data_IF_712594121902
#
_entry.id   IF_712594121902
#
_cell.length_a   1.000
_cell.length_b   1.000
_cell.length_c   1.000
_cell.angle_alpha   90.00
_cell.angle_beta   90.00
_cell.angle_gamma   90.00
#
_symmetry.space_group_name_H-M   'P 1'
#
loop_
_entity.id
_entity.type
_entity.pdbx_description
1 polymer ?
#
# COMPACT_ATOMS: atom_id res chain seq x y z
N UNK A 1 -14.51 -17.48 -73.65
CA UNK A 1 -14.59 -15.80 -73.31
C UNK A 1 -15.85 -15.59 -72.43
N UNK A 2 -17.04 -16.42 -72.29
CA UNK A 2 -18.09 -16.34 -71.43
C UNK A 2 -17.84 -16.69 -69.77
N UNK A 3 -17.36 -17.97 -69.77
CA UNK A 3 -16.84 -18.62 -68.42
C UNK A 3 -16.38 -17.93 -67.47
N UNK A 4 -15.05 -16.78 -68.00
CA UNK A 4 -13.80 -16.48 -67.22
C UNK A 4 -14.74 -15.03 -66.82
N UNK A 5 -15.74 -14.65 -67.28
CA UNK A 5 -16.65 -13.67 -66.98
C UNK A 5 -18.15 -13.79 -65.88
N UNK A 6 -18.87 -15.56 -65.77
CA UNK A 6 -19.08 -15.84 -64.87
C UNK A 6 -18.49 -16.08 -63.73
N UNK A 7 -17.34 -16.57 -63.79
CA UNK A 7 -16.37 -16.88 -62.36
C UNK A 7 -15.46 -15.51 -61.99
N UNK A 8 -15.52 -14.95 -62.91
CA UNK A 8 -15.36 -13.64 -61.97
C UNK A 8 -16.40 -13.07 -60.83
N UNK A 9 -17.34 -13.06 -61.77
CA UNK A 9 -18.44 -12.69 -61.05
C UNK A 9 -19.28 -13.06 -59.72
N UNK A 10 -18.96 -14.71 -59.63
CA UNK A 10 -18.93 -15.25 -58.42
C UNK A 10 -17.76 -15.39 -57.43
N UNK A 11 -16.83 -15.09 -57.89
CA UNK A 11 -15.38 -14.30 -56.77
C UNK A 11 -15.75 -13.43 -56.33
N UNK A 12 -16.82 -12.41 -57.29
CA UNK A 12 -16.85 -10.86 -56.80
C UNK A 12 -18.27 -10.90 -56.03
N UNK A 13 -19.00 -11.74 -56.36
CA UNK A 13 -20.18 -12.50 -55.29
C UNK A 13 -19.88 -12.48 -54.11
N UNK A 14 -19.06 -14.10 -54.12
CA UNK A 14 -18.25 -14.29 -52.99
C UNK A 14 -17.91 -13.35 -52.02
N UNK A 15 -16.91 -12.86 -52.45
CA UNK A 15 -16.13 -11.31 -51.97
C UNK A 15 -17.05 -10.33 -51.36
N UNK A 16 -18.13 -9.88 -51.93
CA UNK A 16 -18.84 -9.06 -51.69
C UNK A 16 -19.70 -9.66 -50.62
N UNK A 17 -19.99 -10.79 -50.34
CA UNK A 17 -20.69 -11.71 -49.14
C UNK A 17 -19.76 -11.93 -47.39
N UNK A 18 -18.77 -12.09 -48.02
CA UNK A 18 -17.56 -11.76 -47.02
C UNK A 18 -17.21 -10.81 -46.55
N UNK A 19 -17.57 -9.95 -47.27
CA UNK A 19 -16.97 -8.33 -46.58
C UNK A 19 -18.62 -7.89 -46.02
N UNK A 20 -19.42 -8.03 -46.43
CA UNK A 20 -20.64 -7.77 -45.80
C UNK A 20 -21.23 -8.57 -44.63
N UNK A 21 -20.33 -9.90 -44.55
CA UNK A 21 -20.93 -10.98 -43.18
C UNK A 21 -19.81 -10.17 -42.44
N UNK A 22 -18.88 -9.78 -42.92
CA UNK A 22 -17.57 -9.19 -41.85
C UNK A 22 -18.10 -7.61 -41.63
N UNK A 23 -18.95 -6.94 -42.24
CA UNK A 23 -19.32 -5.84 -41.63
C UNK A 23 -20.60 -5.75 -40.20
N UNK A 24 -21.33 -6.63 -41.08
CA UNK A 24 -22.60 -7.03 -40.33
C UNK A 24 -21.99 -7.42 -38.76
N UNK A 25 -20.96 -8.85 -39.03
CA UNK A 25 -20.37 -8.99 -37.36
C UNK A 25 -19.44 -7.66 -36.70
N UNK A 26 -19.04 -7.24 -37.30
CA UNK A 26 -18.58 -5.89 -36.69
C UNK A 26 -19.47 -5.06 -36.18
N UNK A 27 -20.20 -4.45 -36.82
CA UNK A 27 -21.73 -3.61 -36.32
C UNK A 27 -22.09 -4.13 -35.19
N UNK A 28 -22.53 -5.54 -35.22
CA UNK A 28 -23.07 -6.57 -34.44
C UNK A 28 -22.31 -6.26 -32.64
N UNK A 29 -21.26 -6.61 -33.28
CA UNK A 29 -19.85 -6.22 -32.23
C UNK A 29 -20.35 -4.59 -31.23
N UNK A 30 -19.56 -4.34 -32.19
CA UNK A 30 -19.49 -2.51 -32.03
C UNK A 30 -20.86 -2.17 -31.15
N UNK A 31 -21.59 -2.67 -31.44
CA UNK A 31 -23.58 -2.30 -30.88
C UNK A 31 -23.55 -2.68 -29.56
N UNK A 32 -22.93 -4.31 -29.60
CA UNK A 32 -22.93 -5.32 -28.36
C UNK A 32 -21.84 -4.32 -27.21
N UNK A 33 -21.20 -4.04 -27.78
CA UNK A 33 -19.96 -3.02 -26.86
C UNK A 33 -20.15 -1.75 -26.43
N UNK A 34 -21.36 -1.09 -27.16
CA UNK A 34 -21.76 0.32 -26.45
C UNK A 34 -22.20 0.36 -25.27
N UNK A 35 -21.55 1.25 -24.36
CA UNK A 35 -22.07 1.56 -23.30
C UNK A 35 -23.66 2.19 -23.26
N UNK A 36 -24.13 2.00 -22.17
CA UNK A 36 -25.43 2.93 -21.47
C UNK A 36 -25.11 3.90 -20.60
N UNK A 37 -26.31 4.20 -20.51
CA UNK A 37 -26.06 5.60 -19.32
C UNK A 37 -25.63 5.17 -17.72
N UNK A 38 -24.77 5.24 -17.55
CA UNK A 38 -24.49 4.68 -16.04
C UNK A 38 -23.29 3.87 -16.38
N UNK A 39 -22.82 3.25 -17.27
CA UNK A 39 -22.27 1.93 -17.25
C UNK A 39 -20.78 2.45 -17.15
N UNK A 40 -20.16 1.34 -16.36
CA UNK A 40 -18.60 0.91 -16.32
C UNK A 40 -17.89 1.05 -17.82
N UNK A 41 -17.05 2.08 -18.65
CA UNK A 41 -17.00 2.52 -19.79
C UNK A 41 -15.29 2.71 -19.61
N UNK A 42 -14.24 2.55 -20.89
CA UNK A 42 -13.53 2.29 -20.91
C UNK A 42 -13.14 2.87 -22.20
N UNK A 43 -12.49 4.25 -22.71
CA UNK A 43 -12.26 4.51 -24.20
C UNK A 43 -10.94 3.74 -24.71
N UNK A 44 -11.54 3.34 -25.57
CA UNK A 44 -10.29 2.35 -26.54
C UNK A 44 -9.95 2.96 -27.76
N UNK A 45 -8.74 3.34 -28.51
CA UNK A 45 -8.38 3.86 -29.43
C UNK A 45 -8.75 3.04 -30.60
N UNK A 46 -9.56 3.30 -31.64
CA UNK A 46 -10.16 2.34 -32.41
C UNK A 46 -9.30 2.61 -33.53
N UNK A 47 -9.22 3.79 -34.40
CA UNK A 47 -8.80 3.89 -35.64
C UNK A 47 -7.63 5.64 -35.46
N UNK A 48 -6.84 5.45 -36.06
CA UNK A 48 -5.99 6.84 -36.25
C UNK A 48 -5.75 6.81 -37.77
N UNK A 49 -6.75 7.96 -38.42
CA UNK A 49 -6.69 8.63 -39.74
C UNK A 49 -6.36 9.55 -39.47
N UNK A 50 -4.44 10.08 -40.22
CA UNK A 50 -3.78 11.10 -40.29
C UNK A 50 -3.76 11.53 -38.56
N UNK A 51 -3.72 12.33 -38.00
CA UNK A 51 -3.21 13.59 -37.01
C UNK A 51 -4.95 13.31 -36.14
N UNK A 52 -5.86 12.81 -36.41
CA UNK A 52 -7.13 12.29 -35.75
C UNK A 52 -7.20 11.23 -35.27
N UNK A 53 -7.48 11.09 -34.03
CA UNK A 53 -7.60 9.90 -33.02
C UNK A 53 -9.05 10.04 -32.97
N UNK A 54 -9.58 8.62 -33.22
CA UNK A 54 -10.89 8.11 -33.31
C UNK A 54 -11.07 7.13 -31.94
N UNK A 55 -11.58 7.39 -31.02
CA UNK A 55 -11.54 6.72 -29.68
C UNK A 55 -13.63 6.09 -29.35
N UNK A 56 -13.38 4.53 -29.02
CA UNK A 56 -14.75 4.52 -28.99
C UNK A 56 -15.26 4.37 -27.51
N UNK A 57 -16.02 4.61 -27.26
CA UNK A 57 -16.62 4.10 -25.38
C UNK A 57 -17.24 2.52 -25.66
N UNK A 58 -16.57 2.22 -24.93
CA UNK A 58 -16.88 0.43 -24.62
C UNK A 58 -17.51 0.12 -23.05
N UNK A 59 -18.33 -0.29 -22.92
CA UNK A 59 -18.69 -1.59 -21.68
C UNK A 59 -18.25 -2.48 -21.69
N UNK A 60 -17.25 -2.16 -20.47
CA UNK A 60 -16.52 -2.62 -19.80
C UNK A 60 -17.35 -4.70 -18.90
N UNK A 61 -18.36 -4.24 -19.01
CA UNK A 61 -19.21 -5.21 -18.45
C UNK A 61 -19.49 -5.87 -19.58
N UNK A 62 -19.70 -5.66 -20.83
CA UNK A 62 -20.23 -6.25 -22.29
C UNK A 62 -18.85 -6.58 -22.66
N UNK A 63 -17.59 -6.26 -22.54
CA UNK A 63 -16.26 -6.50 -23.10
C UNK A 63 -16.00 -7.87 -22.19
N UNK A 64 -15.80 -7.97 -21.17
CA UNK A 64 -15.72 -8.81 -20.19
C UNK A 64 -16.51 -10.05 -20.17
N UNK A 65 -17.74 -9.77 -20.19
CA UNK A 65 -18.77 -11.12 -20.85
C UNK A 65 -18.39 -11.47 -21.85
N UNK A 66 -18.11 -10.89 -23.24
CA UNK A 66 -17.94 -11.42 -24.34
C UNK A 66 -16.88 -12.14 -24.37
N UNK A 67 -15.77 -11.86 -23.30
CA UNK A 67 -14.57 -13.02 -23.14
C UNK A 67 -14.63 -13.72 -22.36
N UNK A 68 -15.56 -13.66 -21.13
CA UNK A 68 -15.37 -15.58 -20.96
C UNK A 68 -16.37 -16.50 -21.19
N UNK A 69 -16.57 -15.85 -22.78
CA UNK A 69 -17.96 -16.91 -23.46
C UNK A 69 -16.42 -17.95 -23.92
N UNK A 70 -17.39 -19.10 -24.08
CA UNK A 70 -15.98 -20.19 -24.27
C UNK A 70 -16.23 -20.30 -26.02
N UNK A 71 -17.49 -20.00 -26.47
CA UNK A 71 -17.26 -19.73 -28.35
C UNK A 71 -15.87 -18.99 -28.58
N UNK A 72 -16.13 -17.69 -27.69
CA UNK A 72 -14.93 -16.66 -27.98
C UNK A 72 -13.50 -17.05 -27.64
N UNK A 73 -13.32 -17.83 -26.23
CA UNK A 73 -12.45 -18.38 -25.72
C UNK A 73 -11.79 -19.34 -27.21
N UNK A 74 -12.45 -20.55 -27.68
CA UNK A 74 -11.94 -21.21 -28.59
C UNK A 74 -11.15 -20.30 -30.19
N UNK A 75 -12.14 -19.08 -30.35
CA UNK A 75 -12.10 -18.08 -31.09
C UNK A 75 -10.23 -17.58 -31.74
N UNK A 76 -10.03 -17.09 -29.53
CA UNK A 76 -8.85 -16.89 -29.29
C UNK A 76 -8.02 -17.08 -29.11
N UNK A 77 -7.96 -19.05 -29.14
CA UNK A 77 -6.81 -19.72 -28.64
C UNK A 77 -5.88 -19.74 -29.34
N UNK A 78 -4.71 -19.70 -28.73
CA UNK A 78 -3.43 -18.98 -29.67
C UNK A 78 -2.80 -17.78 -29.66
N UNK A 79 -3.96 -17.02 -29.68
CA UNK A 79 -3.89 -15.56 -29.93
C UNK A 79 -2.89 -14.75 -28.98
N UNK A 80 -2.18 -13.52 -29.45
CA UNK A 80 -0.96 -13.26 -28.97
C UNK A 80 -1.32 -11.55 -29.64
N UNK A 81 -1.59 -10.86 -28.04
CA UNK A 81 -1.72 -9.02 -28.16
C UNK A 81 -0.72 -8.75 -27.06
N UNK A 82 -0.23 -7.46 -27.55
CA UNK A 82 0.85 -6.06 -26.91
C UNK A 82 -0.41 -5.80 -26.25
N UNK A 83 0.52 -5.68 -25.25
CA UNK A 83 -0.31 -5.04 -24.31
C UNK A 83 0.60 -4.11 -23.34
N UNK A 84 0.41 -2.97 -22.68
CA UNK A 84 1.14 -2.33 -21.73
C UNK A 84 2.12 -3.18 -20.65
N UNK A 85 1.45 -4.18 -20.23
CA UNK A 85 2.17 -5.33 -19.63
C UNK A 85 3.11 -6.31 -20.43
N UNK A 86 3.19 -6.00 -21.43
CA UNK A 86 4.32 -6.93 -21.79
C UNK A 86 2.84 -7.92 -22.89
N UNK A 87 4.04 -8.98 -23.69
CA UNK A 87 3.24 -9.86 -24.78
C UNK A 87 2.09 -10.68 -23.81
N UNK A 88 1.07 -10.62 -24.06
CA UNK A 88 -0.44 -11.69 -23.60
C UNK A 88 -0.84 -13.02 -24.22
N UNK A 89 -0.43 -13.76 -23.96
CA UNK A 89 -0.62 -15.52 -24.93
C UNK A 89 -1.60 -15.51 -24.21
N UNK A 90 -2.99 -15.81 -25.13
CA UNK A 90 -4.32 -16.56 -25.11
C UNK A 90 -4.36 -17.91 -25.42
N UNK A 91 -5.07 -18.80 -24.32
CA UNK A 91 -5.34 -19.96 -24.48
C UNK A 91 -6.59 -20.41 -24.04
N UNK A 92 -7.25 -21.43 -24.55
CA UNK A 92 -8.58 -21.94 -23.96
C UNK A 92 -8.09 -23.16 -23.47
N UNK A 93 -8.42 -23.55 -22.48
CA UNK A 93 -8.11 -24.90 -21.76
C UNK A 93 -9.94 -25.52 -21.85
N UNK A 94 -10.11 -26.23 -22.69
CA UNK A 94 -11.27 -26.87 -22.73
C UNK A 94 -10.93 -28.00 -22.32
N UNK A 95 -10.24 -28.72 -20.90
CA UNK A 95 -10.66 -29.39 -19.72
C UNK A 95 -11.58 -28.23 -18.66
N UNK A 96 -11.05 -27.53 -18.70
CA UNK A 96 -11.43 -26.68 -17.79
C UNK A 96 -12.67 -25.54 -17.89
N UNK A 97 -12.80 -25.24 -19.46
CA UNK A 97 -13.54 -24.14 -19.95
C UNK A 97 -13.40 -22.74 -19.83
N UNK A 98 -11.67 -22.70 -19.40
CA UNK A 98 -11.47 -21.70 -19.26
C UNK A 98 -10.80 -20.79 -19.95
N UNK A 99 -10.87 -19.49 -20.08
CA UNK A 99 -9.44 -18.78 -20.77
C UNK A 99 -8.28 -18.76 -20.27
N UNK A 100 -7.11 -19.15 -20.33
CA UNK A 100 -5.79 -18.50 -19.74
C UNK A 100 -5.40 -17.52 -20.25
N UNK A 101 -5.30 -16.55 -19.23
CA UNK A 101 -3.92 -15.41 -20.04
C UNK A 101 -2.74 -15.44 -19.23
N UNK A 102 -1.63 -15.33 -20.08
CA UNK A 102 -0.48 -15.60 -19.66
C UNK A 102 0.54 -14.90 -20.25
N UNK A 103 1.75 -13.53 -19.20
CA UNK A 103 2.63 -12.72 -19.58
C UNK A 103 3.40 -13.08 -19.39
N UNK A 104 4.71 -13.26 -20.28
CA UNK A 104 6.01 -13.28 -19.72
C UNK A 104 6.78 -12.87 -20.67
N UNK A 105 8.08 -11.65 -20.05
CA UNK A 105 7.57 -11.12 -19.10
C UNK A 105 6.91 -10.29 -19.06
N UNK A 106 6.55 -10.30 -17.65
CA UNK A 106 5.42 -9.31 -17.02
C UNK A 106 5.78 -8.35 -16.59
N UNK A 107 5.34 -7.02 -16.79
CA UNK A 107 5.74 -5.18 -15.84
C UNK A 107 4.50 -4.96 -16.01
N UNK A 108 3.92 -4.92 -14.73
CA UNK A 108 2.72 -4.34 -14.04
C UNK A 108 3.49 -2.87 -13.36
N UNK A 109 2.55 -1.84 -14.13
CA UNK A 109 2.57 -0.44 -13.43
C UNK A 109 1.53 -0.26 -12.09
N UNK A 110 1.76 -0.51 -11.01
CA UNK A 110 1.44 -0.54 -9.83
C UNK A 110 1.72 1.04 -9.25
N UNK A 111 0.66 2.37 -9.33
CA UNK A 111 0.97 3.25 -8.77
C UNK A 111 1.35 3.54 -7.48
N UNK A 112 0.81 2.59 -6.65
CA UNK A 112 0.02 2.41 -5.58
C UNK A 112 1.79 1.61 -4.63
N UNK A 113 2.84 1.00 -5.56
CA UNK A 113 4.01 0.92 -5.03
C UNK A 113 5.17 1.76 -5.76
N UNK A 114 4.81 2.74 -6.84
CA UNK A 114 5.85 3.51 -7.16
C UNK A 114 5.43 3.91 -8.49
N UNK A 115 6.56 4.68 -9.28
CA UNK A 115 6.67 4.90 -10.75
C UNK A 115 7.68 3.65 -11.84
N UNK A 116 8.14 2.88 -10.78
CA UNK A 116 8.62 2.04 -11.29
C UNK A 116 7.67 0.56 -11.56
N UNK A 117 7.68 -0.03 -12.59
CA UNK A 117 7.09 -0.87 -13.03
C UNK A 117 7.39 -2.26 -11.95
N UNK A 118 6.75 -3.36 -11.56
CA UNK A 118 6.76 -4.24 -10.91
C UNK A 118 7.16 -5.48 -12.28
N UNK A 119 8.74 -6.12 -12.57
CA UNK A 119 9.39 -6.88 -13.26
C UNK A 119 8.52 -8.33 -13.03
N UNK A 120 8.13 -8.90 -13.45
CA UNK A 120 7.59 -10.77 -12.88
C UNK A 120 8.41 -11.39 -14.38
N UNK A 121 8.99 -12.50 -14.24
CA UNK A 121 9.30 -13.44 -14.92
C UNK A 121 8.15 -13.98 -15.78
N UNK A 122 6.51 -14.38 -14.75
CA UNK A 122 5.78 -14.98 -15.73
C UNK A 122 4.51 -14.58 -14.50
N UNK A 123 3.17 -13.97 -15.16
CA UNK A 123 2.14 -13.86 -14.60
C UNK A 123 0.77 -14.78 -15.71
N UNK A 124 -0.19 -15.96 -14.90
CA UNK A 124 -0.62 -16.48 -15.45
C UNK A 124 -2.13 -16.45 -14.95
N UNK A 125 -3.34 -15.97 -15.23
CA UNK A 125 -4.70 -15.72 -14.51
C UNK A 125 -5.34 -16.82 -15.74
N UNK A 126 -6.03 -17.49 -14.92
CA UNK A 126 -7.36 -18.40 -15.49
C UNK A 126 -8.82 -17.43 -15.59
N UNK A 127 -9.57 -17.56 -16.05
CA UNK A 127 -10.90 -16.91 -16.08
C UNK A 127 -12.00 -17.91 -16.67
N UNK A 128 -12.80 -18.10 -15.91
CA UNK A 128 -13.91 -18.85 -16.11
C UNK A 128 -15.35 -17.53 -16.02
N UNK A 129 -15.81 -17.56 -16.65
CA UNK A 129 -17.53 -17.05 -16.72
C UNK A 129 -19.10 -17.48 -16.59
N UNK A 130 -19.82 -17.35 -15.89
CA UNK A 130 -21.02 -17.93 -16.00
C UNK A 130 -22.23 -16.77 -15.90
N UNK A 131 -22.62 -16.33 -16.81
CA UNK A 131 -23.49 -15.17 -16.77
C UNK A 131 -25.11 -15.89 -16.36
N UNK A 132 -25.53 -15.01 -15.51
CA UNK A 132 -26.99 -15.29 -15.21
C UNK A 132 -27.44 -14.03 -15.40
N UNK A 133 -28.79 -14.41 -15.75
CA UNK A 133 -30.47 -13.15 -16.59
C UNK A 133 -29.68 -13.25 -17.99
N UNK A 134 -30.39 -11.86 -18.62
CA UNK A 134 -30.46 -11.76 -19.58
C UNK A 134 -30.18 -10.24 -20.35
N UNK A 135 -29.90 -9.80 -21.38
CA UNK A 135 -29.85 -8.44 -21.23
C UNK A 135 -28.57 -7.56 -21.07
N UNK A 136 -29.44 -6.39 -20.41
CA UNK A 136 -28.02 -5.01 -19.62
C UNK A 136 -27.74 -5.87 -18.42
N UNK A 137 -29.07 -6.08 -17.32
CA UNK A 137 -28.98 -6.49 -16.25
C UNK A 137 -28.22 -7.85 -16.14
N UNK A 138 -28.05 -8.56 -16.46
CA UNK A 138 -26.98 -9.78 -16.61
C UNK A 138 -25.85 -9.38 -15.60
N UNK A 139 -25.72 -10.50 -14.86
CA UNK A 139 -24.45 -10.58 -13.36
C UNK A 139 -23.86 -11.93 -14.12
N UNK A 140 -22.02 -11.51 -13.96
CA UNK A 140 -21.27 -11.88 -15.05
C UNK A 140 -20.88 -12.80 -13.26
N UNK A 141 -20.53 -13.90 -12.98
CA UNK A 141 -20.01 -14.57 -12.01
C UNK A 141 -18.93 -15.44 -12.68
N UNK A 142 -17.92 -14.79 -11.89
CA UNK A 142 -16.54 -14.64 -12.89
C UNK A 142 -15.66 -15.34 -11.59
N UNK A 143 -14.48 -16.52 -12.10
CA UNK A 143 -13.56 -17.73 -11.27
C UNK A 143 -12.41 -17.56 -11.84
N UNK A 144 -11.28 -17.94 -11.53
CA UNK A 144 -10.18 -18.48 -11.75
C UNK A 144 -9.04 -18.73 -10.18
N UNK A 145 -8.09 -19.13 -11.02
CA UNK A 145 -6.53 -19.11 -10.46
C UNK A 145 -5.44 -17.90 -11.12
N UNK A 146 -4.67 -17.61 -10.30
CA UNK A 146 -3.84 -16.84 -10.75
C UNK A 146 -2.47 -17.62 -10.60
N UNK A 147 -1.12 -17.35 -10.77
CA UNK A 147 0.14 -17.92 -10.49
C UNK A 147 1.32 -16.46 -10.94
N UNK A 148 1.85 -16.34 -10.18
CA UNK A 148 2.72 -15.05 -10.43
C UNK A 148 4.09 -15.90 -9.79
N UNK A 149 5.63 -16.61 -10.35
CA UNK A 149 6.61 -17.12 -10.06
C UNK A 149 5.81 -18.25 -9.24
N UNK A 150 6.37 -18.42 -7.76
CA UNK A 150 5.95 -19.51 -7.25
C UNK A 150 4.63 -19.41 -6.33
N UNK A 151 4.31 -18.25 -6.52
CA UNK A 151 2.95 -18.38 -6.11
C UNK A 151 2.01 -18.49 -6.56
N UNK A 152 0.39 -18.60 -5.96
CA UNK A 152 -0.37 -19.32 -6.92
C UNK A 152 -1.92 -19.01 -5.83
N UNK A 153 -2.80 -18.45 -6.71
CA UNK A 153 -4.23 -18.26 -5.45
C UNK A 153 -5.27 -18.20 -6.33
N UNK A 154 -6.76 -18.30 -5.66
CA UNK A 154 -8.00 -18.22 -6.46
C UNK A 154 -8.30 -16.87 -6.37
N UNK A 155 -9.38 -16.68 -7.24
CA UNK A 155 -9.93 -15.69 -7.27
C UNK A 155 -11.25 -15.78 -8.43
N UNK A 156 -12.46 -14.57 -7.07
CA UNK A 156 -13.52 -14.95 -7.64
C UNK A 156 -14.48 -13.20 -7.81
N UNK A 157 -15.65 -13.17 -8.61
CA UNK A 157 -15.93 -11.90 -9.35
C UNK A 157 -17.27 -12.14 -9.23
N UNK A 158 -17.74 -10.67 -9.08
CA UNK A 158 -19.54 -10.71 -9.63
C UNK A 158 -19.58 -9.03 -10.42
N UNK A 159 -19.69 -9.29 -11.80
CA UNK A 159 -19.85 -8.21 -12.56
C UNK A 159 -20.84 -8.21 -13.11
N UNK A 160 -21.45 -6.61 -13.15
CA UNK A 160 -22.60 -6.01 -13.39
C UNK A 160 -22.63 -5.16 -14.44
N UNK A 161 -23.45 -4.34 -15.06
CA UNK A 161 -23.17 -3.15 -15.57
C UNK A 161 -22.41 -2.08 -15.26
N UNK A 162 -22.40 -1.39 -13.97
CA UNK A 162 -21.60 -0.56 -13.18
C UNK A 162 -20.14 -0.90 -12.40
N UNK A 163 -19.93 -2.40 -12.05
CA UNK A 163 -18.94 -2.37 -10.78
C UNK A 163 -18.16 -3.99 -11.21
N UNK A 164 -17.34 -3.99 -11.23
CA UNK A 164 -16.76 -5.36 -10.81
C UNK A 164 -16.24 -5.68 -9.13
N UNK A 165 -16.77 -6.58 -8.57
CA UNK A 165 -16.68 -7.02 -7.43
C UNK A 165 -15.65 -7.71 -7.31
N UNK A 166 -14.14 -8.02 -6.79
CA UNK A 166 -13.08 -9.49 -7.16
C UNK A 166 -13.08 -9.31 -5.15
N UNK A 167 -12.80 -10.95 -4.89
CA UNK A 167 -12.59 -11.44 -3.90
C UNK A 167 -11.16 -12.52 -4.34
N UNK A 168 -9.95 -11.88 -3.69
CA UNK A 168 -8.61 -12.66 -3.68
C UNK A 168 -8.64 -13.80 -2.82
N UNK A 169 -8.22 -14.47 -3.28
CA UNK A 169 -8.03 -15.32 -2.12
C UNK A 169 -6.46 -16.79 -2.02
N UNK A 170 -5.83 -16.27 -1.34
CA UNK A 170 -4.18 -16.37 -0.96
C UNK A 170 -4.20 -17.17 -0.24
N UNK A 171 -4.29 -18.61 -0.77
CA UNK A 171 -3.54 -19.80 0.53
C UNK A 171 -2.21 -19.64 0.88
N UNK A 172 -2.00 -20.48 2.29
CA UNK A 172 -0.63 -20.61 2.49
C UNK A 172 0.20 -20.35 1.80
N UNK A 173 0.93 -19.40 1.57
CA UNK A 173 2.35 -19.66 0.88
C UNK A 173 3.41 -18.90 1.85
N UNK A 174 5.03 -19.36 1.53
CA UNK A 174 5.98 -19.25 1.55
C UNK A 174 6.46 -17.68 1.40
N UNK A 175 6.91 -17.04 2.76
CA UNK A 175 6.95 -15.53 2.80
C UNK A 175 7.94 -15.26 1.31
N UNK A 176 9.19 -15.76 1.83
CA UNK A 176 10.15 -15.92 0.92
C UNK A 176 9.57 -15.85 -0.87
N UNK A 177 8.79 -16.48 -1.24
CA UNK A 177 8.08 -16.62 -2.55
C UNK A 177 7.42 -15.06 -2.96
N UNK A 178 6.71 -14.45 -2.14
CA UNK A 178 5.83 -13.67 -1.87
C UNK A 178 6.81 -12.21 -2.03
N UNK A 179 7.79 -12.19 -1.37
CA UNK A 179 8.60 -11.66 -1.16
C UNK A 179 9.66 -11.04 -2.65
N UNK A 180 10.02 -12.17 -3.35
CA UNK A 180 10.91 -12.45 -4.49
C UNK A 180 9.76 -11.74 -5.47
N UNK A 181 8.62 -11.93 -5.59
CA UNK A 181 7.88 -10.85 -6.91
C UNK A 181 8.38 -9.61 -7.06
N UNK A 182 8.99 -9.30 -5.88
CA UNK A 182 9.61 -7.66 -5.69
C UNK A 182 11.28 -7.48 -5.85
N UNK A 183 11.94 -8.48 -6.22
CA UNK A 183 13.41 -9.37 -5.85
C UNK A 183 13.86 -7.99 -6.94
N UNK A 184 13.14 -7.54 -7.95
CA UNK A 184 13.74 -6.58 -8.85
C UNK A 184 13.71 -5.34 -8.57
N UNK A 185 12.82 -5.01 -7.57
CA UNK A 185 12.72 -3.80 -6.95
C UNK A 185 13.32 -3.16 -5.81
N UNK A 186 13.63 -4.52 -5.05
CA UNK A 186 14.03 -4.26 -3.50
C UNK A 186 15.29 -4.92 -3.40
N UNK A 187 16.10 -4.57 -3.17
CA UNK A 187 17.98 -4.54 -3.53
C UNK A 187 18.48 -5.63 -2.20
N UNK A 188 17.43 -5.82 -1.11
CA UNK A 188 17.66 -6.19 -0.28
C UNK A 188 17.67 -7.79 -0.02
N UNK A 189 16.55 -7.91 -0.81
CA UNK A 189 16.36 -9.29 -1.44
C UNK A 189 16.85 -10.11 -1.74
N UNK A 190 18.09 -9.36 -2.07
CA UNK A 190 19.24 -10.59 -2.59
C UNK A 190 19.93 -11.39 -1.55
N UNK A 191 20.13 -10.77 -0.11
CA UNK A 191 20.66 -11.14 0.97
C UNK A 191 19.71 -11.68 1.69
N UNK A 192 18.46 -11.04 2.04
CA UNK A 192 17.60 -11.23 2.99
C UNK A 192 17.46 -13.07 2.63
N UNK A 193 16.91 -13.81 4.06
CA UNK A 193 16.52 -14.34 4.00
C UNK A 193 15.01 -14.60 5.06
N UNK A 194 14.17 -14.96 4.04
CA UNK A 194 12.73 -15.19 4.89
C UNK A 194 11.74 -15.66 5.03
N UNK A 195 11.79 -16.35 6.33
CA UNK A 195 10.85 -17.31 6.50
C UNK A 195 9.46 -17.39 7.34
N UNK A 196 8.61 -18.24 7.31
CA UNK A 196 6.96 -17.94 7.19
C UNK A 196 6.31 -18.04 6.66
N UNK A 197 4.84 -17.58 6.77
CA UNK A 197 4.07 -18.08 5.31
C UNK A 197 2.98 -17.15 5.60
N UNK A 198 2.55 -16.76 4.29
CA UNK A 198 1.24 -15.55 4.25
C UNK A 198 -0.29 -16.26 4.17
N UNK A 199 -1.11 -16.20 4.64
CA UNK A 199 -2.36 -16.11 3.68
C UNK A 199 -3.28 -14.60 3.56
N UNK A 200 -3.81 -14.80 2.98
CA UNK A 200 -4.26 -13.20 1.90
C UNK A 200 -5.66 -13.02 1.98
N UNK A 201 -6.77 -12.93 2.22
CA UNK A 201 -8.19 -12.69 2.11
C UNK A 201 -7.95 -10.71 1.52
N UNK A 202 -8.60 -10.57 -0.09
CA UNK A 202 -8.45 -9.43 -0.51
C UNK A 202 -9.87 -8.93 -1.01
N UNK A 203 -10.72 -8.17 -0.76
CA UNK A 203 -12.12 -7.47 -1.91
C UNK A 203 -11.27 -6.32 -2.82
N UNK A 204 -12.05 -6.07 -3.65
CA UNK A 204 -11.52 -4.70 -4.69
C UNK A 204 -13.22 -4.59 -5.09
N UNK A 205 -13.67 -3.17 -5.06
CA UNK A 205 -14.75 -3.02 -6.04
C UNK A 205 -14.79 -1.88 -7.12
N UNK A 206 -14.66 -2.14 -8.57
CA UNK A 206 -13.82 -0.51 -9.42
C UNK A 206 -15.59 -0.70 -10.11
N UNK A 207 -15.74 0.73 -10.92
CA UNK A 207 -14.51 1.82 -10.36
C UNK A 207 -14.50 2.67 -9.10
N UNK A 208 -15.04 2.51 -7.91
CA UNK A 208 -15.43 3.02 -6.99
C UNK A 208 -13.95 3.25 -6.42
N UNK A 209 -13.30 1.78 -6.54
CA UNK A 209 -11.93 1.94 -5.73
C UNK A 209 -11.63 1.72 -4.06
N UNK A 210 -13.09 1.37 -3.69
CA UNK A 210 -13.16 0.38 -2.81
C UNK A 210 -12.48 -0.85 -1.97
N UNK A 211 -11.56 -1.58 -1.02
CA UNK A 211 -10.84 -2.33 -0.86
C UNK A 211 -10.91 -2.42 -0.09
N UNK A 212 -10.47 -3.96 0.38
CA UNK A 212 -10.44 -4.65 2.21
C UNK A 212 -8.78 -5.68 1.70
N UNK A 213 -8.03 -5.65 2.77
CA UNK A 213 -6.78 -7.08 2.57
C UNK A 213 -7.04 -7.14 4.08
N UNK A 214 -6.78 -8.10 4.27
CA UNK A 214 -6.37 -8.82 5.70
C UNK A 214 -5.46 -9.95 5.33
N UNK A 215 -4.11 -9.59 5.43
CA UNK A 215 -3.07 -10.35 5.51
C UNK A 215 -3.30 -11.37 6.73
N UNK A 216 -2.75 -12.60 6.91
CA UNK A 216 -2.20 -13.58 8.05
C UNK A 216 -1.06 -13.96 7.80
N UNK A 217 0.00 -13.56 8.88
CA UNK A 217 1.31 -13.82 8.56
C UNK A 217 1.47 -15.12 10.10
N UNK A 218 2.58 -15.85 9.69
CA UNK A 218 2.84 -16.96 10.92
C UNK A 218 4.04 -17.01 10.33
N UNK A 219 4.92 -17.29 11.54
CA UNK A 219 6.54 -17.65 11.68
C UNK A 219 7.46 -15.99 11.05
N UNK A 220 6.75 -15.25 10.49
CA UNK A 220 7.49 -14.09 9.44
C UNK A 220 8.69 -13.72 10.58
N UNK A 221 10.34 -14.18 9.96
CA UNK A 221 11.31 -13.40 10.13
C UNK A 221 12.09 -13.56 9.17
N UNK A 222 12.93 -12.72 9.01
CA UNK A 222 14.00 -11.98 8.21
C UNK A 222 15.47 -12.48 8.85
N UNK A 223 16.25 -12.87 7.78
CA UNK A 223 18.07 -12.42 8.43
C UNK A 223 18.55 -12.35 7.38
N UNK A 224 19.96 -12.04 7.11
CA UNK A 224 20.79 -11.34 6.48
C UNK A 224 21.51 -10.18 5.79
N UNK A 225 20.53 -9.13 6.67
CA UNK A 225 20.37 -7.93 6.16
C UNK A 225 21.37 -7.25 7.50
N UNK A 226 22.10 -8.00 8.23
CA UNK A 226 22.96 -7.59 9.24
C UNK A 226 22.54 -6.52 9.89
N UNK A 227 21.96 -6.23 10.34
CA UNK A 227 20.94 -5.20 11.04
C UNK A 227 21.51 -4.89 12.64
N UNK A 228 22.68 -5.88 13.13
CA UNK A 228 23.22 -5.87 14.20
C UNK A 228 24.61 -4.36 13.90
N UNK A 229 25.29 -4.59 12.60
CA UNK A 229 25.90 -3.44 12.62
C UNK A 229 25.15 -2.02 12.28
N UNK A 230 24.05 -1.73 12.65
CA UNK A 230 23.59 -0.73 13.17
C UNK A 230 23.93 -0.28 14.23
N UNK A 231 24.32 -0.95 15.29
CA UNK A 231 24.42 -0.45 16.70
C UNK A 231 25.92 0.32 16.52
N UNK A 232 26.61 0.13 15.04
CA UNK A 232 27.93 0.65 14.95
C UNK A 232 27.93 1.79 13.56
N UNK A 233 27.36 1.97 12.98
CA UNK A 233 27.02 2.76 12.15
C UNK A 233 26.67 4.06 12.30
N UNK A 234 27.91 4.92 11.70
CA UNK A 234 27.46 6.48 12.01
C UNK A 234 26.07 7.14 10.96
N UNK A 235 25.44 7.62 11.89
CA UNK A 235 24.13 8.57 11.39
C UNK A 235 23.84 10.00 10.94
N UNK A 236 23.41 10.25 10.13
CA UNK A 236 23.02 11.75 10.08
C UNK A 236 22.81 12.54 11.16
N UNK A 237 22.71 11.97 12.20
CA UNK A 237 21.96 12.45 13.26
C UNK A 237 23.03 11.94 14.60
N UNK A 238 23.91 12.27 14.89
CA UNK A 238 24.70 11.90 15.84
C UNK A 238 25.05 12.43 17.20
N UNK A 239 24.81 12.11 18.09
CA UNK A 239 24.50 12.53 19.03
C UNK A 239 25.83 12.05 20.17
N UNK A 240 27.10 12.89 20.42
CA UNK A 240 28.60 12.58 20.45
C UNK A 240 28.29 12.56 21.83
N UNK A 241 28.42 11.41 22.85
CA UNK A 241 28.47 11.10 24.18
C UNK A 241 27.55 11.22 24.66
N UNK A 242 26.33 11.69 24.20
CA UNK A 242 25.19 11.72 25.19
C UNK A 242 24.65 10.59 26.24
N UNK A 243 24.23 10.64 27.33
CA UNK A 243 23.79 9.63 28.28
C UNK A 243 22.41 8.77 27.48
N UNK A 244 22.55 7.36 27.93
CA UNK A 244 21.70 6.58 27.07
C UNK A 244 20.09 7.00 28.05
N UNK A 245 18.97 6.76 27.28
CA UNK A 245 18.12 7.12 28.14
C UNK A 245 17.08 5.88 28.13
N UNK A 246 16.82 6.00 29.33
CA UNK A 246 16.16 4.84 30.27
C UNK A 246 14.96 4.52 29.42
N UNK A 247 14.82 3.37 29.13
CA UNK A 247 13.44 2.93 28.07
C UNK A 247 12.44 2.85 29.03
N UNK A 248 12.39 2.74 30.36
CA UNK A 248 11.51 2.51 31.31
C UNK A 248 10.97 3.91 31.98
N UNK A 249 11.86 5.10 31.42
CA UNK A 249 11.86 6.57 31.57
C UNK A 249 10.53 7.26 31.02
N UNK A 250 10.00 8.41 31.65
CA UNK A 250 8.60 8.84 31.28
C UNK A 250 8.73 9.05 29.62
N UNK A 251 9.90 9.96 29.12
CA UNK A 251 9.85 10.47 27.48
C UNK A 251 9.74 8.69 26.67
N UNK A 252 10.55 8.04 27.12
CA UNK A 252 10.64 6.46 26.47
C UNK A 252 8.90 5.71 26.63
N UNK A 253 8.40 6.23 27.86
CA UNK A 253 6.53 6.06 27.81
C UNK A 253 5.75 6.60 27.16
N UNK A 254 6.17 8.36 27.02
CA UNK A 254 5.47 9.42 26.24
C UNK A 254 5.72 8.80 24.56
N UNK A 255 6.71 8.47 24.43
CA UNK A 255 6.77 8.38 23.00
C UNK A 255 6.46 7.16 22.25
N UNK A 256 6.11 5.86 23.06
CA UNK A 256 5.16 4.70 23.12
C UNK A 256 3.99 5.36 23.07
N UNK A 257 3.42 5.86 24.01
CA UNK A 257 2.21 6.21 23.75
C UNK A 257 1.66 7.27 22.78
N UNK A 258 2.38 7.97 22.18
CA UNK A 258 2.63 8.80 20.93
C UNK A 258 2.52 7.86 19.72
N UNK A 259 3.61 7.21 19.51
CA UNK A 259 4.08 6.84 18.33
C UNK A 259 3.62 5.51 18.00
N UNK A 260 3.03 4.25 19.14
CA UNK A 260 3.47 3.03 19.34
C UNK A 260 3.04 2.11 20.41
N UNK A 261 1.19 2.40 20.26
CA UNK A 261 0.87 1.78 21.98
C UNK A 261 0.82 0.56 22.31
N UNK A 262 1.06 -0.19 21.34
CA UNK A 262 1.78 -1.79 21.31
C UNK A 262 2.95 -2.21 21.09
N UNK A 263 3.81 -1.49 21.56
CA UNK A 263 5.01 -1.07 21.09
C UNK A 263 5.76 -3.01 21.37
N UNK A 264 5.32 -3.57 22.74
CA UNK A 264 5.53 -4.39 23.23
C UNK A 264 4.68 -5.60 22.81
N UNK A 265 3.79 -5.49 22.29
CA UNK A 265 3.02 -6.96 22.06
C UNK A 265 3.55 -7.39 20.33
N UNK A 266 4.15 -6.08 19.73
CA UNK A 266 3.94 -6.99 18.30
C UNK A 266 5.54 -7.19 17.92
N UNK A 267 5.25 -8.12 17.33
CA UNK A 267 7.19 -8.34 16.31
C UNK A 267 7.38 -7.60 15.16
N UNK A 268 7.49 -6.06 15.74
CA UNK A 268 8.40 -4.74 14.74
C UNK A 268 6.67 -4.44 13.64
N UNK A 269 5.92 -5.26 13.00
CA UNK A 269 4.75 -4.55 12.54
C UNK A 269 3.43 -4.88 13.13
N UNK A 270 3.00 -3.53 12.94
CA UNK A 270 1.21 -4.45 14.15
C UNK A 270 0.48 -4.65 12.52
N UNK A 271 -0.38 -5.54 12.50
CA UNK A 271 -1.05 -5.48 11.30
C UNK A 271 -2.59 -5.50 12.11
N UNK A 272 -2.66 -5.41 12.97
CA UNK A 272 -4.29 -5.00 13.83
C UNK A 272 -4.52 -3.44 13.22
N UNK A 273 -3.38 -2.23 13.93
CA UNK A 273 -3.39 -1.29 13.75
C UNK A 273 -2.78 -0.78 11.97
N UNK A 274 -2.40 -1.21 11.39
CA UNK A 274 -2.57 -1.33 10.15
C UNK A 274 -4.13 -1.53 9.08
N UNK A 275 -4.55 -2.68 9.45
CA UNK A 275 -5.78 -3.00 9.40
C UNK A 275 -6.83 -2.07 10.08
N UNK A 276 -6.92 -1.33 11.36
CA UNK A 276 -7.20 -0.30 11.41
C UNK A 276 -7.36 0.94 10.72
N UNK A 277 -5.85 1.00 10.41
CA UNK A 277 -5.24 2.33 9.87
C UNK A 277 -6.51 2.25 8.17
N UNK A 278 -6.58 1.35 7.76
CA UNK A 278 -6.88 1.13 6.45
C UNK A 278 -8.12 1.24 6.02
N UNK A 279 -9.36 0.56 7.28
CA UNK A 279 -10.65 0.49 7.46
C UNK A 279 -10.61 2.14 7.49
N UNK A 280 -10.03 3.04 8.40
CA UNK A 280 -10.39 4.07 8.66
C UNK A 280 -10.19 5.03 7.33
N UNK A 281 -9.29 5.10 6.54
CA UNK A 281 -8.29 6.16 5.59
C UNK A 281 -9.96 5.66 4.21
N UNK A 282 -9.81 4.32 4.41
CA UNK A 282 -11.42 3.91 3.27
C UNK A 282 -12.63 4.66 3.82
N UNK A 283 -13.28 4.76 4.68
CA UNK A 283 -14.30 5.53 5.42
C UNK A 283 -14.18 6.55 4.57
N UNK A 284 -12.86 7.49 5.64
CA UNK A 284 -13.16 8.66 5.25
C UNK A 284 -12.63 9.31 3.66
N UNK A 285 -12.22 8.27 2.99
CA UNK A 285 -12.51 8.55 1.52
C UNK A 285 -14.33 8.14 1.04
N UNK A 286 -14.69 7.34 1.25
CA UNK A 286 -15.77 7.30 0.79
C UNK A 286 -16.95 8.24 1.63
N UNK A 287 -16.48 8.84 2.69
CA UNK A 287 -17.35 10.26 3.15
C UNK A 287 -17.36 11.53 2.29
N UNK A 288 -15.76 11.68 1.81
CA UNK A 288 -15.22 12.41 1.26
C UNK A 288 -14.31 13.59 1.67
N UNK A 289 -14.08 13.12 2.93
CA UNK A 289 -13.56 14.24 3.70
C UNK A 289 -11.81 14.48 3.34
N UNK A 290 -10.90 15.50 3.72
CA UNK A 290 -9.80 15.60 3.27
C UNK A 290 -9.12 14.72 4.10
N UNK A 291 -9.13 13.58 3.79
CA UNK A 291 -7.95 12.35 4.28
C UNK A 291 -6.58 13.24 4.79
N UNK A 292 -6.59 13.19 6.40
CA UNK A 292 -5.03 12.97 7.01
C UNK A 292 -5.14 11.62 7.26
N UNK A 293 -4.02 11.15 6.20
CA UNK A 293 -4.10 9.55 6.21
C UNK A 293 -3.58 9.18 7.82
N UNK A 294 -4.48 8.25 8.65
CA UNK A 294 -3.30 7.52 9.85
C UNK A 294 -2.34 6.73 9.04
N UNK A 295 -1.59 6.83 9.60
CA UNK A 295 -0.11 5.70 9.46
C UNK A 295 -0.55 4.85 10.49
N UNK A 296 0.39 3.40 10.41
CA UNK A 296 -0.20 2.44 11.30
C UNK A 296 1.66 1.97 11.30
N UNK A 297 3.01 2.65 11.25
CA UNK A 297 4.34 2.34 11.31
C UNK A 297 4.59 2.54 12.64
N UNK A 298 4.88 1.36 13.10
CA UNK A 298 5.40 0.96 14.35
C UNK A 298 6.96 1.75 14.83
N UNK A 299 7.47 1.89 15.85
CA UNK A 299 8.67 2.45 16.14
C UNK A 299 10.15 1.98 15.61
N UNK A 300 10.00 0.08 15.50
CA UNK A 300 10.83 -0.16 14.59
C UNK A 300 10.98 -0.05 13.28
N UNK A 301 9.82 0.10 12.56
CA UNK A 301 9.85 0.38 11.17
C UNK A 301 10.38 2.07 10.93
N UNK A 302 9.60 3.04 11.94
CA UNK A 302 10.89 4.25 12.01
C UNK A 302 12.07 4.36 12.36
N UNK A 303 12.52 3.60 13.18
CA UNK A 303 13.90 3.13 13.42
C UNK A 303 14.37 2.84 12.18
N UNK A 304 14.19 1.78 11.54
CA UNK A 304 14.69 1.52 10.18
C UNK A 304 14.71 2.45 9.02
N UNK A 305 13.76 3.34 8.76
CA UNK A 305 13.72 3.95 7.94
C UNK A 305 14.37 5.32 8.59
N UNK A 306 14.84 5.51 9.59
CA UNK A 306 15.78 6.70 9.34
C UNK A 306 17.24 5.97 9.65
N UNK A 307 17.90 4.65 9.85
CA UNK A 307 19.07 4.04 9.39
C UNK A 307 19.35 3.35 8.51
N UNK A 308 18.44 2.77 7.34
CA UNK A 308 18.49 2.67 6.05
C UNK A 308 17.70 2.84 4.59
N UNK A 309 16.56 3.07 4.86
CA UNK A 309 15.98 3.66 3.90
C UNK A 309 15.76 4.41 3.29
N UNK A 310 15.72 5.90 4.18
CA UNK A 310 16.06 7.30 3.61
C UNK A 310 14.72 7.69 3.58
N UNK A 311 14.30 9.20 2.89
CA UNK A 311 12.79 9.66 2.88
C UNK A 311 12.18 9.65 1.67
N UNK A 312 12.33 8.40 0.63
CA UNK A 312 11.64 8.37 -0.37
C UNK A 312 9.77 7.74 -0.10
N UNK A 313 8.79 8.71 -0.39
CA UNK A 313 7.74 8.20 -0.55
C UNK A 313 7.14 7.05 -1.35
N UNK A 314 7.41 5.97 -1.13
CA UNK A 314 7.14 4.54 -1.77
C UNK A 314 6.29 3.17 -1.07
N UNK A 315 5.60 2.55 -1.64
CA UNK A 315 5.37 1.90 -0.73
C UNK A 315 6.32 0.35 -1.25
N UNK A 316 7.66 0.59 -1.96
CA UNK A 316 8.33 -0.46 -1.78
C UNK A 316 9.83 0.02 -0.52
N UNK A 317 9.71 0.81 -0.57
CA UNK A 317 10.30 1.23 0.81
C UNK A 317 9.79 1.32 2.41
N UNK A 318 8.47 1.12 2.00
CA UNK A 318 8.26 0.31 3.32
C UNK A 318 8.03 -1.04 3.45
N UNK A 319 8.17 -1.81 2.48
CA UNK A 319 8.82 -3.46 2.00
C UNK A 319 9.88 -3.32 2.89
N UNK A 320 10.97 -2.31 2.87
CA UNK A 320 12.19 -2.38 3.00
C UNK A 320 12.37 -2.15 4.23
N UNK A 321 11.74 -1.00 4.93
CA UNK A 321 11.54 -0.97 6.05
C UNK A 321 10.96 -2.19 7.22
N UNK A 322 9.99 -3.04 6.88
CA UNK A 322 9.44 -3.97 7.31
C UNK A 322 10.21 -4.99 7.52
N UNK A 323 10.77 -5.33 6.04
CA UNK A 323 12.33 -6.22 6.44
C UNK A 323 13.54 -6.50 7.38
N UNK A 324 14.06 -4.69 7.43
CA UNK A 324 14.61 -4.16 8.66
C UNK A 324 14.02 -4.42 9.59
N UNK A 325 12.94 -4.11 10.04
CA UNK A 325 12.33 -4.26 11.36
C UNK A 325 11.94 -5.31 11.91
N UNK A 326 11.55 -6.40 11.13
CA UNK A 326 11.51 -8.11 11.50
C UNK A 326 13.14 -7.93 12.16
N UNK A 327 13.88 -8.25 11.27
CA UNK A 327 15.13 -8.65 11.54
C UNK A 327 15.62 -7.88 12.55
N UNK A 328 15.28 -6.64 13.75
CA UNK A 328 15.66 -6.23 14.29
C UNK A 328 15.52 -6.09 15.52
N UNK A 329 14.01 -7.05 15.61
CA UNK A 329 12.67 -7.47 16.79
C UNK A 329 14.12 -8.59 16.81
N UNK A 330 14.19 -9.25 16.06
CA UNK A 330 14.67 -10.46 16.55
C UNK A 330 16.05 -10.61 16.40
N UNK A 331 17.25 -9.54 15.85
CA UNK A 331 18.26 -9.31 16.41
C UNK A 331 18.94 -9.10 17.64
N UNK A 332 18.12 -7.58 17.71
CA UNK A 332 18.25 -6.76 19.12
C UNK A 332 17.71 -6.49 20.25
N UNK A 333 16.22 -6.97 19.96
CA UNK A 333 15.17 -6.73 21.36
C UNK A 333 14.53 -5.44 21.23
N UNK A 334 13.51 -5.13 21.88
CA UNK A 334 12.85 -4.37 22.37
C UNK A 334 13.09 -3.10 22.75
N UNK A 335 14.04 -3.52 24.36
CA UNK A 335 14.78 -2.51 24.77
C UNK A 335 15.82 -1.88 23.90
N UNK A 336 16.33 -2.75 23.15
CA UNK A 336 17.37 -2.00 22.55
C UNK A 336 16.94 -0.95 21.37
N UNK A 337 15.76 -1.88 20.77
CA UNK A 337 15.09 -0.87 20.12
C UNK A 337 14.92 0.98 20.13
N UNK A 338 14.24 0.36 21.08
CA UNK A 338 13.72 1.84 22.08
C UNK A 338 14.42 2.84 21.96
N UNK A 339 15.78 2.35 23.03
CA UNK A 339 17.07 2.96 23.13
C UNK A 339 17.43 3.64 21.86
N UNK A 340 17.77 2.74 20.52
CA UNK A 340 18.69 3.08 19.70
C UNK A 340 17.84 4.30 19.00
N UNK A 341 16.22 4.17 18.99
CA UNK A 341 15.31 4.97 18.39
C UNK A 341 14.99 6.55 19.18
N UNK A 342 15.17 6.75 19.98
CA UNK A 342 15.43 7.65 21.25
C UNK A 342 16.89 8.28 21.41
N UNK A 343 17.35 7.66 20.83
CA UNK A 343 18.70 8.42 20.65
C UNK A 343 18.93 9.08 18.96
N UNK A 344 18.18 8.78 18.65
CA UNK A 344 18.80 8.76 16.58
C UNK A 344 17.50 10.11 16.26
N UNK A 345 16.04 9.70 16.96
CA UNK A 345 15.07 10.42 16.42
C UNK A 345 15.28 11.95 16.50
N UNK A 346 15.04 12.54 15.10
CA UNK A 346 15.23 13.68 14.85
C UNK A 346 13.93 15.02 15.69
N UNK A 347 14.11 15.76 16.77
CA UNK A 347 13.39 16.38 17.34
C UNK A 347 12.95 18.24 16.60
N UNK A 348 13.77 18.06 15.35
CA UNK A 348 13.18 19.85 14.72
C UNK A 348 14.75 20.37 15.40
N UNK A 349 14.89 21.59 14.33
CA UNK A 349 16.59 22.15 14.56
C UNK A 349 17.85 21.89 15.03
N UNK A 350 17.36 20.93 13.84
CA UNK A 350 18.95 19.85 14.03
C UNK A 350 19.31 18.94 15.59
N UNK A 351 18.37 18.80 15.99
CA UNK A 351 17.77 18.35 17.63
C UNK A 351 18.04 16.93 17.06
N UNK A 352 19.03 15.90 17.81
CA UNK A 352 18.61 14.32 17.52
C UNK A 352 18.59 13.83 18.71
N UNK A 353 18.09 13.21 18.62
CA UNK A 353 17.92 12.14 20.12
C UNK A 353 16.66 13.07 21.19
N UNK A 354 16.48 12.40 22.41
CA UNK A 354 15.63 12.87 23.04
C UNK A 354 16.59 13.37 24.31
N UNK A 355 17.73 13.17 24.67
CA UNK A 355 18.22 13.90 25.42
C UNK A 355 18.46 15.41 24.81
N UNK A 356 19.57 15.62 23.75
CA UNK A 356 19.46 16.97 23.46
C UNK A 356 18.26 17.65 22.99
N UNK A 357 17.12 16.61 23.40
CA UNK A 357 16.07 17.55 23.05
C UNK A 357 15.31 17.63 24.25
N UNK A 358 15.63 17.39 25.36
CA UNK A 358 15.08 17.79 26.70
C UNK A 358 16.29 19.19 27.06
N UNK A 359 17.57 19.12 26.76
CA UNK A 359 18.07 20.24 27.24
C UNK A 359 17.85 21.18 26.35
N UNK A 360 17.63 21.55 25.00
CA UNK A 360 17.23 22.69 23.69
C UNK A 360 16.02 23.24 24.28
N UNK A 361 14.81 22.31 24.69
CA UNK A 361 13.59 23.26 24.63
C UNK A 361 13.13 23.16 26.01
N UNK A 362 13.79 22.86 27.07
CA UNK A 362 13.73 22.90 28.63
C UNK A 362 15.11 23.02 29.36
N UNK A 363 16.48 22.94 28.95
CA UNK A 363 17.26 23.12 30.27
C UNK A 363 17.74 21.91 31.32
N UNK A 364 16.84 20.67 30.74
CA UNK A 364 16.60 19.55 31.76
C UNK A 364 17.39 18.54 30.97
N UNK A 365 17.93 17.32 31.88
CA UNK A 365 17.89 16.35 31.07
C UNK A 365 16.74 15.53 31.09
N UNK A 366 17.25 14.58 30.48
CA UNK A 366 15.62 13.67 30.20
C UNK A 366 15.40 13.17 30.69
N UNK A 367 16.21 12.57 32.23
CA UNK A 367 15.80 11.50 33.04
C UNK A 367 14.80 12.84 34.18
N UNK A 368 14.59 13.92 34.09
CA UNK A 368 14.28 14.75 35.15
C UNK A 368 12.91 15.68 34.27
N UNK A 369 12.53 15.11 33.04
CA UNK A 369 11.57 15.62 32.33
C UNK A 369 10.41 15.49 32.95
N UNK A 370 9.24 16.66 33.14
CA UNK A 370 8.40 16.08 34.26
C UNK A 370 6.80 15.59 32.85
N UNK A 371 5.69 15.27 33.44
CA UNK A 371 4.90 14.76 32.41
C UNK A 371 4.74 15.66 31.19
N UNK A 372 4.21 16.81 31.66
CA UNK A 372 3.88 17.81 30.74
C UNK A 372 4.96 17.77 29.70
N UNK A 373 6.37 18.25 30.15
CA UNK A 373 7.31 18.02 29.04
C UNK A 373 7.96 16.88 27.97
N UNK A 374 7.32 15.72 28.86
CA UNK A 374 7.88 14.42 27.95
C UNK A 374 6.43 14.48 27.15
N UNK A 375 5.34 14.39 27.53
CA UNK A 375 3.98 14.42 26.78
C UNK A 375 4.33 15.69 25.30
N UNK A 376 4.52 16.74 25.69
CA UNK A 376 4.79 17.63 24.72
C UNK A 376 6.03 17.38 23.59
N UNK A 377 7.32 16.85 24.15
CA UNK A 377 7.83 16.28 23.14
C UNK A 377 7.47 14.94 23.00
N UNK A 378 7.15 13.93 23.19
CA UNK A 378 6.66 13.02 22.59
C UNK A 378 5.25 13.19 21.35
N UNK A 379 4.81 14.53 21.83
CA UNK A 379 3.58 14.85 20.51
C UNK A 379 4.35 15.29 19.34
N UNK A 380 5.45 16.68 19.57
CA UNK A 380 6.35 17.07 18.57
C UNK A 380 6.74 16.25 17.41
N UNK A 381 6.97 14.53 17.68
CA UNK A 381 7.43 14.14 16.49
C UNK A 381 6.98 13.65 15.33
N UNK A 382 5.71 13.93 14.94
CA UNK A 382 4.78 13.57 13.81
C UNK A 382 5.27 14.79 12.90
N UNK A 383 5.74 15.67 13.34
CA UNK A 383 6.54 16.45 12.51
C UNK A 383 6.93 17.73 13.17
N UNK A 384 8.40 17.27 13.57
CA UNK A 384 9.57 17.62 13.94
C UNK A 384 9.99 19.44 13.50
N UNK A 385 10.17 19.49 13.16
CA UNK A 385 10.43 20.59 12.29
C UNK A 385 9.47 21.50 11.91
N UNK A 386 8.47 21.43 11.90
CA UNK A 386 6.78 22.36 12.18
C UNK A 386 6.79 22.81 13.62
N UNK A 387 6.62 22.13 14.88
CA UNK A 387 6.93 22.25 15.72
C UNK A 387 7.79 22.85 16.42
N UNK A 388 8.73 22.69 16.09
CA UNK A 388 10.41 23.50 16.48
C UNK A 388 10.15 24.60 16.75
N UNK A 389 9.86 24.95 14.92
CA UNK A 389 9.54 26.64 14.61
C UNK A 389 8.69 27.22 15.58
N UNK A 390 7.47 26.34 15.35
CA UNK A 390 6.15 27.09 16.48
C UNK A 390 6.28 27.43 17.70
N UNK A 391 7.53 26.59 18.56
CA UNK A 391 7.67 26.93 19.85
C UNK A 391 8.77 27.96 20.06
N UNK A 392 9.84 27.83 18.79
CA UNK A 392 10.73 29.06 19.15
C UNK A 392 9.91 30.57 18.50
N UNK A 393 9.25 30.73 17.74
CA UNK A 393 8.87 31.91 17.06
C UNK A 393 7.27 32.32 17.95
N UNK A 394 6.48 31.66 18.57
CA UNK A 394 5.41 31.62 19.36
C UNK A 394 5.31 31.60 20.86
N UNK A 395 5.81 30.34 21.20
CA UNK A 395 6.11 29.09 21.71
C UNK A 395 4.97 28.52 21.98
N UNK A 396 3.99 28.44 20.69
CA UNK A 396 2.88 27.42 20.42
C UNK A 396 3.25 26.07 20.54
N UNK A 397 2.12 25.26 21.28
CA UNK A 397 2.37 23.52 21.03
C UNK A 397 0.91 23.20 21.03
N UNK A 398 1.57 22.06 19.95
CA UNK A 398 0.19 20.79 19.82
C UNK A 398 -0.65 20.23 20.90
N UNK A 399 -1.32 21.77 21.51
CA UNK A 399 -2.07 21.07 23.17
C UNK A 399 -2.81 19.73 22.98
N UNK A 400 -3.76 19.51 22.14
CA UNK A 400 -4.42 18.73 21.65
C UNK A 400 -3.54 17.44 21.48
N UNK A 401 -2.85 17.11 20.39
CA UNK A 401 -1.56 16.15 20.70
C UNK A 401 -1.14 15.33 22.36
N UNK A 402 -0.49 16.71 22.38
CA UNK A 402 0.27 16.64 23.94
C UNK A 402 -0.90 16.29 25.85
N UNK A 403 -1.96 16.53 24.95
CA UNK A 403 -2.75 16.22 26.29
C UNK A 403 -3.23 14.84 26.04
N UNK A 404 -3.41 14.49 24.69
CA UNK A 404 -4.30 12.76 24.37
C UNK A 404 -2.61 12.24 24.86
N UNK A 405 -1.36 12.24 24.33
CA UNK A 405 -0.47 11.99 24.84
C UNK A 405 -0.76 11.59 26.34
N UNK A 406 -0.33 12.73 27.41
CA UNK A 406 -0.22 12.70 28.66
C UNK A 406 -1.85 12.21 28.93
N UNK A 407 -2.62 11.61 28.11
CA UNK A 407 -3.86 10.73 28.84
C UNK A 407 -3.60 9.33 28.51
N UNK A 408 -2.55 8.42 27.23
CA UNK A 408 -2.28 7.70 27.14
C UNK A 408 -1.37 7.13 27.90
N UNK A 409 -0.43 8.21 28.64
CA UNK A 409 0.80 7.62 29.46
C UNK A 409 -0.01 6.50 30.36
N UNK A 410 0.14 5.20 30.00
CA UNK A 410 -0.13 3.76 31.15
C UNK A 410 0.98 4.24 32.15
N UNK A 411 0.13 4.72 33.12
CA UNK A 411 0.78 4.78 35.03
C UNK A 411 1.73 3.65 35.29
N UNK A 412 3.23 3.74 35.98
CA UNK A 412 3.24 2.66 36.91
C UNK A 412 1.85 2.70 37.69
N UNK A 413 1.87 1.92 38.90
CA UNK A 413 0.99 1.88 40.21
C UNK A 413 1.22 3.12 40.86
N UNK A 414 2.39 4.16 40.75
CA UNK A 414 2.60 5.27 41.64
C UNK A 414 2.47 6.45 40.63
N UNK A 415 2.41 6.04 39.47
CA UNK A 415 2.96 7.71 38.59
C UNK A 415 1.45 9.02 38.04
N UNK A 416 0.57 8.56 38.43
CA UNK A 416 -0.41 9.70 37.75
C UNK A 416 -1.56 9.21 37.85
N UNK A 417 -2.13 9.56 39.34
CA UNK A 417 -3.79 10.00 40.06
C UNK A 417 -4.43 10.40 38.82
N UNK A 418 -5.55 10.90 39.02
CA UNK A 418 -6.82 11.03 38.24
C UNK A 418 -6.71 12.83 38.50
N UNK A 419 -6.42 12.97 39.58
CA UNK A 419 -6.20 14.42 39.89
C UNK A 419 -4.35 15.22 39.60
N UNK A 420 -3.17 14.39 39.70
CA UNK A 420 -2.08 14.27 39.18
C UNK A 420 -2.28 14.76 37.17
N UNK A 421 -3.38 13.99 36.95
CA UNK A 421 -3.34 14.27 35.34
C UNK A 421 -3.60 15.54 35.16
N UNK A 422 -4.98 16.34 35.58
CA UNK A 422 -5.86 17.40 35.95
C UNK A 422 -4.54 18.77 36.02
N UNK A 423 -4.08 18.22 37.29
CA UNK A 423 -2.95 18.95 37.63
C UNK A 423 -1.46 18.74 36.01
N UNK A 424 -1.20 18.05 35.80
CA UNK A 424 -0.35 18.31 34.51
C UNK A 424 -1.29 18.87 32.97
N UNK A 425 -2.38 18.67 33.12
CA UNK A 425 -3.28 18.96 32.02
C UNK A 425 -3.17 20.59 32.21
N UNK A 426 -3.73 21.00 33.09
CA UNK A 426 -3.07 22.71 33.61
C UNK A 426 -1.72 22.82 33.61
N UNK A 427 -0.35 22.68 33.64
CA UNK A 427 0.67 22.42 33.47
C UNK A 427 1.38 22.96 31.78
N UNK A 428 0.62 21.97 30.83
CA UNK A 428 0.26 21.82 29.18
C UNK A 428 -0.49 23.08 28.94
N UNK A 429 -1.16 23.63 29.82
CA UNK A 429 -1.95 24.81 29.16
C UNK A 429 -0.83 25.92 29.43
N UNK A 430 -0.53 25.99 30.44
CA UNK A 430 0.49 26.97 30.90
C UNK A 430 1.95 26.73 29.70
N UNK A 431 2.38 25.75 29.43
CA UNK A 431 3.32 26.12 28.61
C UNK A 431 3.34 26.12 27.28
N UNK A 432 2.00 26.08 26.96
CA UNK A 432 1.45 26.21 25.60
C UNK A 432 1.05 28.02 25.46
N UNK A 433 1.27 28.92 26.34
CA UNK A 433 1.22 30.21 26.36
C UNK A 433 2.55 30.77 25.75
N UNK A 434 1.47 32.18 24.94
CA UNK A 434 2.76 32.69 24.08
C UNK A 434 3.12 33.57 24.98
N UNK A 435 4.92 33.17 25.36
CA UNK A 435 5.90 33.99 25.68
C UNK A 435 5.67 35.76 25.11
N UNK A 436 5.30 36.68 25.97
CA UNK A 436 5.09 37.50 26.07
C UNK A 436 6.98 37.95 24.77
N UNK A 437 6.13 38.90 23.98
CA UNK A 437 7.25 39.07 22.83
C UNK A 437 8.49 40.48 23.67
N UNK A 438 9.77 39.87 24.19
CA UNK A 438 10.38 40.67 24.96
C UNK A 438 11.11 41.45 23.40
N UNK A 439 11.16 42.95 23.39
CA UNK A 439 11.45 43.95 23.00
C UNK A 439 13.17 43.30 22.39
N UNK A 440 13.73 43.33 21.01
CA UNK A 440 14.51 43.09 20.29
C UNK A 440 15.48 44.01 21.06
N UNK A 441 16.33 43.82 21.93
CA UNK A 441 17.77 44.86 22.25
C UNK A 441 19.06 44.41 21.98
#
# INVERSE_FOLDING_TARGET
MPLLKNALRWTAMAAAMVLAGGLALATGLLWYLHPQPGDWQLRLPLLRLADQRFDAPVSIAAAVRLLSQPGVGRLLDGSTWQTPAGLLHIRWDAAQQAQQLRCAPCRLLLPALGSAPLELPELEVSLHGQTQGQGHDAVEQLRGQWRANGIHGQWQGTLDAHAIEVELHLQDQPLQEAFALFGGAIPELAHAHIEGSITLNAQARWPAGAFSVDPALSGFAVSGLDTRRLLQAPHRCQTDGAPPIATDGLLARAVIAAEDQRFFEHPGYDLIEWQHSLRQNQQARADGRPSRLRGASTLTQQLAKLAFTGDDRTALRKIRELLYAVEMEQSLGKARILQQYLQRVPWGEGQCGGQAAAQHYFGVDAADLNPAQAAWLAAMLHRPDYHARQWRGTGQIDLTRARWVLDQLRARPRDLTPRQRAQWQGRLEQLGRPRPQGKAG
#
